data_IF_448988163616
#
_entry.id   IF_448988163616
#
_cell.length_a   1.000
_cell.length_b   1.000
_cell.length_c   1.000
_cell.angle_alpha   90.00
_cell.angle_beta   90.00
_cell.angle_gamma   90.00
#
_symmetry.space_group_name_H-M   'P 1'
#
loop_
_entity.id
_entity.type
_entity.pdbx_description
1 polymer ?
#
# COMPACT_ATOMS: atom_id res chain seq x y z
N UNK A 1 10.88 -9.80 -1.57
CA UNK A 1 9.55 -10.06 -2.49
C UNK A 1 9.78 -9.92 -3.55
N UNK A 2 9.67 -10.85 -4.82
CA UNK A 2 9.99 -12.25 -5.11
C UNK A 2 10.96 -12.65 -6.14
N UNK A 3 11.93 -13.63 -5.91
CA UNK A 3 12.95 -14.07 -6.67
C UNK A 3 12.35 -14.51 -7.60
N UNK A 4 11.31 -14.35 -8.52
CA UNK A 4 10.34 -15.02 -9.96
C UNK A 4 9.86 -13.55 -10.22
N UNK A 5 10.04 -13.24 -11.79
CA UNK A 5 9.99 -12.56 -12.15
C UNK A 5 8.64 -11.85 -12.85
N UNK A 6 7.77 -12.30 -11.45
CA UNK A 6 6.54 -11.65 -11.17
C UNK A 6 6.26 -10.51 -10.64
N UNK A 7 6.18 -9.71 -11.76
CA UNK A 7 5.83 -8.17 -11.44
C UNK A 7 4.46 -8.10 -10.52
N UNK A 8 4.54 -7.79 -9.31
CA UNK A 8 3.52 -7.33 -8.11
C UNK A 8 3.69 -6.34 -7.79
N UNK A 9 4.38 -4.63 -8.38
CA UNK A 9 4.15 -3.74 -8.73
C UNK A 9 2.64 -3.47 -8.92
N UNK A 10 2.01 -3.63 -9.62
CA UNK A 10 0.07 -3.80 -9.48
C UNK A 10 -0.69 -3.76 -9.21
N UNK A 11 -0.44 -4.55 -8.06
CA UNK A 11 -1.36 -4.94 -6.53
C UNK A 11 -0.94 -4.24 -5.59
N UNK A 12 -0.12 -3.09 -5.50
CA UNK A 12 0.19 -1.99 -4.79
C UNK A 12 -0.76 -0.51 -5.11
N UNK A 13 -1.70 -0.55 -4.33
CA UNK A 13 -2.91 0.52 -4.96
C UNK A 13 -2.84 2.09 -4.71
N UNK A 14 -1.94 1.65 -3.40
CA UNK A 14 -1.67 3.00 -2.38
C UNK A 14 -0.44 3.46 -1.82
N UNK A 15 0.38 3.83 -1.69
CA UNK A 15 1.13 4.43 -0.94
C UNK A 15 1.39 5.60 0.03
N UNK A 16 1.75 5.85 1.11
CA UNK A 16 2.09 7.00 2.05
C UNK A 16 3.24 7.19 3.05
N UNK A 17 3.19 8.42 3.44
CA UNK A 17 4.18 8.07 4.50
C UNK A 17 3.92 7.90 5.76
N UNK A 18 4.92 7.05 6.85
CA UNK A 18 4.34 6.68 8.20
C UNK A 18 3.63 7.81 8.82
N UNK A 19 4.14 8.87 8.83
CA UNK A 19 2.94 10.27 9.14
C UNK A 19 1.48 10.46 8.50
N UNK A 20 1.44 9.88 7.10
CA UNK A 20 -0.11 9.79 7.20
C UNK A 20 -0.89 8.58 7.34
N UNK A 21 -0.10 8.09 8.81
CA UNK A 21 -0.65 6.93 8.70
C UNK A 21 -2.51 6.63 8.64
N UNK A 22 -3.06 7.51 9.20
CA UNK A 22 -4.25 8.04 9.32
C UNK A 22 -5.05 7.59 7.87
N UNK A 23 -4.46 8.54 7.04
CA UNK A 23 -5.08 8.31 5.49
C UNK A 23 -4.91 6.83 5.25
N UNK A 24 -3.58 6.04 5.59
CA UNK A 24 -3.64 4.99 5.08
C UNK A 24 -4.86 3.93 5.43
N UNK A 25 -5.14 4.08 6.76
CA UNK A 25 -6.13 3.29 7.27
C UNK A 25 -7.90 3.64 6.71
N UNK A 26 -7.87 5.03 6.45
CA UNK A 26 -9.01 5.31 5.80
C UNK A 26 -9.53 5.07 4.67
N UNK A 27 -8.19 4.34 3.82
CA UNK A 27 -8.52 4.23 2.47
C UNK A 27 -8.82 2.48 2.46
N UNK A 28 -8.00 1.89 3.33
CA UNK A 28 -8.27 0.59 3.67
C UNK A 28 -9.93 0.16 4.20
N UNK A 29 -10.25 1.08 5.19
CA UNK A 29 -11.68 0.81 5.30
C UNK A 29 -12.65 1.20 4.18
N UNK A 30 -12.12 2.20 3.08
CA UNK A 30 -13.30 2.37 2.52
C UNK A 30 -13.80 1.46 1.64
N UNK A 31 -12.97 0.32 1.38
CA UNK A 31 -13.24 -0.96 0.79
C UNK A 31 -12.43 -0.39 -0.86
N UNK A 32 -11.87 0.51 -1.54
CA UNK A 32 -11.68 0.85 -2.55
C UNK A 32 -10.10 0.87 -2.34
N UNK A 33 -9.48 -0.08 -2.06
CA UNK A 33 -8.24 -0.26 -1.71
C UNK A 33 -7.63 -1.82 -2.09
N UNK A 34 -6.78 -2.18 -2.78
CA UNK A 34 -6.07 -3.29 -2.90
C UNK A 34 -5.18 -3.73 -1.81
N UNK A 35 -3.98 -3.02 -2.23
CA UNK A 35 -3.01 -2.76 -0.66
C UNK A 35 -2.26 -1.72 -0.64
N UNK A 36 -2.09 -1.28 0.25
CA UNK A 36 -1.64 -0.20 0.92
C UNK A 36 -0.37 -0.14 1.86
N UNK A 37 0.29 0.49 1.51
CA UNK A 37 1.96 0.47 1.88
C UNK A 37 2.12 2.07 2.78
N UNK A 38 2.41 1.93 4.10
CA UNK A 38 3.21 2.52 4.81
C UNK A 38 4.61 2.53 4.39
N UNK A 39 5.29 3.96 4.12
CA UNK A 39 6.73 3.66 3.94
C UNK A 39 7.10 4.64 5.76
N UNK A 40 8.15 3.95 6.25
CA UNK A 40 9.00 3.98 7.52
C UNK A 40 10.58 4.58 7.14
N UNK A 41 10.76 5.25 5.59
CA UNK A 41 12.12 5.89 5.27
C UNK A 41 12.03 7.30 4.82
#
# INVERSE_FOLDING_TARGET
LLQSGLDISPIITHQFAIDDFQQGFDVMGSGESGKVILNWQ
#
